data_IF_919612535960
#
_entry.id   IF_919612535960
#
_cell.length_a   1.000
_cell.length_b   1.000
_cell.length_c   1.000
_cell.angle_alpha   90.00
_cell.angle_beta   90.00
_cell.angle_gamma   90.00
#
_symmetry.space_group_name_H-M   'P 1'
#
loop_
_entity.id
_entity.type
_entity.pdbx_description
1 polymer ?
#
# COMPACT_ATOMS: atom_id res chain seq x y z
N UNK A 1 -3.02 16.25 -17.96
CA UNK A 1 -3.39 15.84 -16.41
C UNK A 1 -2.15 15.26 -16.17
N UNK A 2 -1.90 15.39 -14.95
CA UNK A 2 -0.55 14.57 -14.36
C UNK A 2 -1.14 13.16 -13.75
N UNK A 3 0.21 12.08 -13.60
CA UNK A 3 -0.77 11.17 -13.64
C UNK A 3 -0.78 11.32 -11.61
N UNK A 4 -0.06 12.02 -10.74
CA UNK A 4 -0.75 12.20 -9.54
C UNK A 4 -2.39 12.62 -9.36
N UNK A 5 -2.49 13.48 -10.33
CA UNK A 5 -4.28 13.75 -10.91
C UNK A 5 -5.21 12.31 -10.71
N UNK A 6 -4.71 11.31 -11.69
CA UNK A 6 -5.47 10.04 -12.03
C UNK A 6 -4.93 9.50 -10.92
N UNK A 7 -4.01 9.37 -9.79
CA UNK A 7 -4.07 8.31 -8.37
C UNK A 7 -5.22 8.75 -7.43
N UNK A 8 -5.32 10.51 -7.88
CA UNK A 8 -5.86 10.65 -6.13
C UNK A 8 -7.36 10.39 -6.02
N UNK A 9 -8.13 9.70 -7.28
CA UNK A 9 -9.75 9.16 -6.91
C UNK A 9 -9.33 7.83 -6.16
N UNK A 10 -8.15 7.45 -6.61
CA UNK A 10 -8.07 5.89 -5.83
C UNK A 10 -7.50 6.15 -4.76
N UNK A 11 -6.66 6.97 -4.22
CA UNK A 11 -5.31 7.31 -3.11
C UNK A 11 -6.53 7.96 -1.64
N UNK A 12 -7.73 8.62 -2.56
CA UNK A 12 -8.45 9.34 -1.16
C UNK A 12 -9.56 8.37 -1.05
N UNK A 13 -10.29 8.13 -2.04
CA UNK A 13 -11.39 7.89 -2.19
C UNK A 13 -11.72 6.16 -2.51
N UNK A 14 -10.56 5.74 -2.78
CA UNK A 14 -10.68 3.80 -3.27
C UNK A 14 -11.17 3.94 -4.61
N UNK A 15 -11.72 5.07 -5.17
CA UNK A 15 -12.24 5.14 -6.61
C UNK A 15 -11.28 4.64 -7.82
N UNK A 16 -11.52 3.06 -7.81
CA UNK A 16 -10.73 2.65 -8.94
C UNK A 16 -11.06 2.95 -10.38
N UNK A 17 -12.95 3.51 -10.54
CA UNK A 17 -13.28 3.42 -11.47
C UNK A 17 -12.95 4.98 -12.38
N UNK A 18 -12.89 6.30 -11.11
CA UNK A 18 -12.77 7.25 -11.64
C UNK A 18 -11.04 7.02 -11.72
N UNK A 19 -10.50 6.62 -11.46
CA UNK A 19 -8.87 6.69 -11.75
C UNK A 19 -9.27 6.18 -13.03
N UNK A 20 -9.65 4.89 -13.89
CA UNK A 20 -9.36 4.24 -15.07
C UNK A 20 -9.83 5.29 -15.97
N UNK A 21 -11.02 5.71 -15.83
CA UNK A 21 -11.72 6.82 -16.29
C UNK A 21 -10.65 8.24 -16.97
N UNK A 22 -9.73 8.29 -15.47
CA UNK A 22 -9.14 9.65 -15.99
C UNK A 22 -7.88 9.05 -17.02
N UNK A 23 -7.60 7.98 -16.94
CA UNK A 23 -6.02 7.50 -17.81
C UNK A 23 -6.51 6.64 -18.50
N UNK A 24 -8.00 6.52 -18.80
CA UNK A 24 -8.17 6.48 -20.51
C UNK A 24 -8.98 7.51 -20.76
N UNK A 25 -9.44 8.84 -20.20
CA UNK A 25 -9.56 10.18 -21.13
C UNK A 25 -8.27 10.59 -21.60
N UNK A 26 -6.95 10.33 -21.13
CA UNK A 26 -5.68 11.11 -21.25
C UNK A 26 -4.37 9.91 -22.12
N UNK A 27 -5.50 8.86 -22.37
CA UNK A 27 -4.69 7.82 -23.13
C UNK A 27 -3.43 7.34 -22.74
N UNK A 28 -3.56 6.91 -21.34
CA UNK A 28 -2.32 6.36 -20.72
C UNK A 28 -2.86 5.35 -20.24
N UNK A 29 -1.80 3.98 -20.43
CA UNK A 29 -1.71 3.07 -20.11
C UNK A 29 -1.76 2.72 -18.79
N UNK A 30 -2.70 1.96 -17.54
CA UNK A 30 -2.33 2.03 -16.45
C UNK A 30 -1.27 1.35 -15.68
N UNK A 31 -0.77 0.49 -16.55
CA UNK A 31 0.55 0.38 -16.21
C UNK A 31 1.38 1.63 -15.77
N UNK A 32 1.51 2.37 -16.86
CA UNK A 32 2.46 3.52 -16.54
C UNK A 32 2.14 5.00 -15.99
N UNK A 33 1.49 4.65 -15.33
CA UNK A 33 0.39 5.82 -14.22
C UNK A 33 1.74 6.06 -13.21
N UNK A 34 2.25 6.55 -12.71
CA UNK A 34 3.11 6.46 -11.68
C UNK A 34 3.50 8.18 -11.79
N UNK A 35 3.60 8.06 -10.03
CA UNK A 35 3.75 9.70 -9.42
C UNK A 35 4.34 9.73 -8.10
N UNK A 36 5.93 9.98 -8.00
CA UNK A 36 6.52 10.40 -6.91
C UNK A 36 7.03 8.12 -6.81
N UNK A 37 6.84 7.52 -7.21
CA UNK A 37 6.94 5.96 -7.23
C UNK A 37 5.59 5.37 -7.14
N UNK A 38 4.27 6.01 -6.20
CA UNK A 38 3.20 5.58 -6.23
C UNK A 38 2.58 5.15 -7.62
N UNK A 39 2.00 3.64 -7.59
CA UNK A 39 1.40 3.18 -8.86
C UNK A 39 -0.15 2.93 -8.70
N UNK A 40 -1.17 2.23 -9.33
CA UNK A 40 -2.11 1.73 -9.04
C UNK A 40 -2.91 0.61 -7.87
N UNK A 41 -1.00 -0.13 -7.62
CA UNK A 41 -1.49 -1.51 -7.03
C UNK A 41 -0.90 -0.93 -5.51
N UNK A 42 0.49 -0.02 -5.44
CA UNK A 42 0.50 0.81 -3.99
C UNK A 42 -0.64 1.51 -3.48
N UNK A 43 -1.07 2.78 -4.67
CA UNK A 43 -2.05 3.29 -4.02
C UNK A 43 -3.46 2.82 -3.70
N UNK A 44 -3.58 1.62 -3.96
CA UNK A 44 -4.87 0.89 -4.09
C UNK A 44 -4.98 0.46 -2.42
N UNK A 45 -3.40 0.04 -1.95
CA UNK A 45 -3.04 -0.44 -0.07
C UNK A 45 -3.13 0.65 0.34
N UNK A 46 -2.73 1.76 -0.23
CA UNK A 46 -2.31 3.02 0.55
C UNK A 46 -3.49 3.60 1.04
N UNK A 47 -5.03 3.35 -0.12
CA UNK A 47 -5.91 3.51 -0.21
C UNK A 47 -6.91 4.53 1.46
N UNK A 48 -6.76 5.54 1.68
CA UNK A 48 -7.80 6.20 2.73
C UNK A 48 -9.21 5.43 2.44
N UNK A 49 -9.55 4.65 3.14
CA UNK A 49 -10.68 3.70 3.30
C UNK A 49 -10.55 3.02 4.13
N UNK A 50 -11.74 2.60 4.32
CA UNK A 50 -11.94 2.06 6.06
C UNK A 50 -11.31 0.20 5.56
N UNK A 51 -11.24 -0.30 6.81
CA UNK A 51 -9.83 -1.65 6.58
C UNK A 51 -11.09 -3.19 6.10
N UNK A 52 -12.69 -2.70 5.96
CA UNK A 52 -13.71 -3.52 5.83
C UNK A 52 -13.53 -3.67 4.29
N UNK A 53 -13.05 -2.84 3.53
CA UNK A 53 -13.11 -2.76 2.13
C UNK A 53 -12.13 -2.74 1.31
N UNK A 54 -11.03 -2.33 2.13
CA UNK A 54 -9.47 -2.73 1.35
C UNK A 54 -9.34 -4.02 0.82
N UNK A 55 -9.75 -5.30 1.07
CA UNK A 55 -8.92 -6.18 0.02
C UNK A 55 -9.96 -6.16 -0.67
N UNK A 56 -11.39 -5.70 -0.83
CA UNK A 56 -11.75 -5.87 -2.43
C UNK A 56 -11.16 -4.38 -2.63
N UNK A 57 -10.70 -3.28 -2.71
CA UNK A 57 -10.28 -2.62 -3.56
C UNK A 57 -8.93 -3.20 -4.02
N UNK A 58 -7.83 -4.03 -3.22
CA UNK A 58 -6.65 -4.67 -3.29
C UNK A 58 -6.77 -5.55 -4.49
N UNK A 59 -8.11 -6.18 -4.93
CA UNK A 59 -8.32 -7.74 -5.46
C UNK A 59 -8.82 -6.72 -6.88
N UNK A 60 -9.69 -5.88 -6.82
CA UNK A 60 -9.90 -5.30 -8.14
C UNK A 60 -8.94 -4.58 -8.85
N UNK A 61 -8.28 -3.71 -8.01
CA UNK A 61 -6.78 -3.18 -8.41
C UNK A 61 -5.65 -4.05 -8.80
N UNK A 62 -5.62 -5.06 -7.97
CA UNK A 62 -4.94 -6.25 -8.40
C UNK A 62 -5.34 -6.84 -9.92
N UNK A 63 -6.63 -6.97 -10.08
CA UNK A 63 -7.17 -8.08 -11.26
C UNK A 63 -6.79 -7.15 -12.52
N UNK A 64 -6.29 -6.02 -12.74
CA UNK A 64 -6.44 -5.07 -14.01
C UNK A 64 -4.94 -5.41 -14.24
N UNK A 65 -3.70 -6.05 -13.37
CA UNK A 65 -2.76 -6.67 -13.91
C UNK A 65 -2.35 -7.75 -13.67
N UNK A 66 -1.32 -8.38 -14.54
CA UNK A 66 -0.54 -9.95 -14.38
C UNK A 66 0.23 -10.05 -12.95
N UNK A 67 0.51 -11.52 -12.94
CA UNK A 67 1.01 -11.96 -11.40
C UNK A 67 2.63 -11.00 -11.80
N UNK A 68 3.34 -10.78 -12.71
CA UNK A 68 4.52 -10.26 -13.41
C UNK A 68 4.16 -8.75 -13.12
N UNK A 69 3.51 -8.16 -14.04
CA UNK A 69 2.82 -6.77 -13.77
C UNK A 69 2.74 -6.44 -12.26
N UNK A 70 1.86 -7.16 -11.20
CA UNK A 70 1.37 -6.92 -9.95
C UNK A 70 2.83 -6.73 -9.41
N UNK A 71 3.88 -7.80 -9.52
CA UNK A 71 4.85 -7.94 -8.77
C UNK A 71 5.81 -6.55 -8.96
N UNK A 72 6.12 -6.54 -10.02
CA UNK A 72 6.88 -5.16 -10.39
C UNK A 72 5.94 -3.62 -9.72
N UNK A 73 4.92 -3.45 -10.11
CA UNK A 73 4.40 -2.50 -9.70
C UNK A 73 4.50 -2.62 -7.92
N UNK A 74 4.71 -3.49 -7.16
CA UNK A 74 4.27 -3.97 -5.89
C UNK A 74 5.55 -3.66 -4.98
N UNK A 75 7.09 -4.08 -6.51
CA UNK A 75 8.56 -3.98 -5.82
C UNK A 75 9.07 -1.93 -5.80
N UNK A 76 7.75 -1.46 -6.41
CA UNK A 76 8.42 0.31 -6.60
C UNK A 76 8.25 1.00 -5.24
N UNK A 77 9.56 1.33 -4.66
CA UNK A 77 9.16 2.35 -3.44
C UNK A 77 8.74 3.76 -4.10
N UNK A 78 7.71 3.49 -3.08
CA UNK A 78 6.74 5.35 -2.75
C UNK A 78 7.03 6.21 -2.19
N UNK A 79 7.92 7.43 -2.55
CA UNK A 79 7.98 8.61 -1.69
C UNK A 79 6.96 9.42 -0.75
N UNK A 80 6.97 9.33 0.14
CA UNK A 80 6.05 9.65 0.99
C UNK A 80 6.35 9.67 2.26
N UNK A 81 5.33 10.48 2.87
CA UNK A 81 6.12 10.49 4.83
C UNK A 81 5.23 9.55 5.38
N UNK A 82 5.95 8.73 6.21
CA UNK A 82 5.83 7.65 7.02
C UNK A 82 4.60 7.85 7.94
N UNK A 83 3.35 6.62 8.01
CA UNK A 83 2.27 7.51 8.69
C UNK A 83 2.16 7.93 10.19
N UNK A 84 3.40 7.78 11.08
CA UNK A 84 3.68 7.97 11.98
C UNK A 84 4.22 9.41 12.31
N UNK A 85 5.44 9.56 10.92
CA UNK A 85 5.60 10.87 11.00
C UNK A 85 4.70 11.84 10.81
N UNK A 86 3.98 11.65 9.71
CA UNK A 86 2.74 12.33 9.43
C UNK A 86 1.73 12.56 10.59
N UNK A 87 1.17 11.46 11.52
CA UNK A 87 0.70 11.96 12.63
C UNK A 87 1.31 13.51 13.49
N UNK A 88 2.70 12.22 14.19
CA UNK A 88 3.03 13.60 14.88
C UNK A 88 3.88 15.13 13.86
N UNK A 89 4.00 14.80 13.00
CA UNK A 89 3.83 16.20 12.67
C UNK A 89 2.44 17.46 12.60
N UNK A 90 1.23 16.05 12.23
CA UNK A 90 -0.48 16.82 12.40
C UNK A 90 -0.04 17.27 13.91
N UNK A 91 0.18 16.77 14.88
CA UNK A 91 -0.04 17.02 16.21
C UNK A 91 0.42 18.01 16.38
N UNK A 92 1.79 18.40 15.98
CA UNK A 92 2.78 19.86 16.04
C UNK A 92 2.26 20.73 15.48
N UNK A 93 1.03 20.73 15.08
CA UNK A 93 0.25 21.95 14.12
C UNK A 93 0.89 21.72 12.80
N UNK A 94 1.92 21.08 12.22
CA UNK A 94 2.18 21.22 10.88
C UNK A 94 1.18 20.95 9.71
N UNK A 95 0.94 22.04 8.89
CA UNK A 95 0.50 21.79 7.96
C UNK A 95 0.95 21.27 6.63
N UNK A 96 1.23 20.29 6.19
CA UNK A 96 1.81 19.67 5.14
C UNK A 96 1.18 19.85 3.59
N UNK A 97 1.76 20.66 3.21
CA UNK A 97 1.37 20.59 1.51
C UNK A 97 2.44 20.04 0.52
N UNK A 98 2.44 20.44 -0.62
CA UNK A 98 3.07 19.90 -1.71
C UNK A 98 5.23 20.19 -1.36
N UNK A 99 5.23 21.35 -1.60
CA UNK A 99 6.48 22.07 -1.19
C UNK A 99 6.93 21.68 -0.08
N UNK A 100 6.29 22.16 1.17
CA UNK A 100 7.02 21.33 2.49
C UNK A 100 7.19 19.79 3.11
N UNK A 101 5.99 19.18 2.04
CA UNK A 101 6.33 17.75 2.73
C UNK A 101 7.18 16.99 2.15
N UNK A 102 7.95 17.12 1.05
CA UNK A 102 8.82 16.73 0.32
C UNK A 102 10.18 16.70 1.49
N UNK A 103 10.57 17.69 2.63
CA UNK A 103 11.60 17.49 3.45
C UNK A 103 11.65 16.30 4.38
N UNK A 104 10.19 16.12 4.55
CA UNK A 104 9.38 15.24 5.44
C UNK A 104 9.55 13.53 4.80
N UNK A 105 9.24 13.33 3.42
CA UNK A 105 9.15 12.25 2.55
C UNK A 105 10.49 11.53 2.52
N UNK A 106 10.17 10.40 2.26
CA UNK A 106 11.20 9.61 1.68
C UNK A 106 11.15 8.63 1.63
N UNK A 107 11.43 7.27 0.80
CA UNK A 107 11.28 6.22 -0.10
C UNK A 107 11.42 4.92 0.65
N UNK A 108 9.83 4.32 0.28
CA UNK A 108 9.41 3.09 1.49
C UNK A 108 8.99 2.06 0.69
N UNK A 109 8.77 0.86 0.87
CA UNK A 109 8.39 0.12 0.26
C UNK A 109 6.86 -0.20 0.95
N UNK A 110 6.20 -0.39 0.08
CA UNK A 110 4.82 -0.30 0.44
C UNK A 110 4.37 -1.55 2.06
N UNK A 111 5.23 -2.56 1.95
CA UNK A 111 5.03 -3.26 2.84
C UNK A 111 6.08 -2.46 4.56
N UNK A 112 6.73 -1.45 4.16
CA UNK A 112 6.90 -0.32 5.84
C UNK A 112 6.01 0.17 6.39
N UNK A 113 5.02 0.94 5.33
CA UNK A 113 4.26 1.89 5.16
C UNK A 113 2.79 1.62 5.64
N UNK A 114 2.13 0.35 4.80
CA UNK A 114 0.86 0.15 4.78
C UNK A 114 0.55 -0.82 6.25
N UNK A 115 1.36 -2.20 5.86
CA UNK A 115 0.76 -2.91 6.84
C UNK A 115 1.09 -2.79 7.94
N UNK A 116 2.25 -2.16 8.96
CA UNK A 116 2.19 -1.83 10.05
C UNK A 116 1.30 -1.25 10.97
N UNK A 117 0.05 -0.38 9.76
CA UNK A 117 -0.65 0.08 10.35
C UNK A 117 -2.26 0.05 10.12
N UNK A 118 -2.10 -1.22 9.44
CA UNK A 118 -3.59 -1.66 9.16
C UNK A 118 -4.04 -3.01 9.76
N UNK A 119 -4.85 -4.13 10.03
CA UNK A 119 -5.39 -4.95 10.95
C UNK A 119 -4.44 -6.00 10.51
N UNK A 120 -4.33 -7.06 11.76
CA UNK A 120 -3.22 -7.86 11.48
C UNK A 120 -4.65 -8.93 10.17
N UNK A 121 -5.58 -8.83 10.34
CA UNK A 121 -6.34 -10.10 9.09
C UNK A 121 -6.35 -9.36 8.19
N UNK A 122 -6.50 -7.99 7.67
CA UNK A 122 -6.26 -7.54 6.40
C UNK A 122 -4.74 -7.70 5.92
N UNK A 123 -3.29 -7.81 6.65
CA UNK A 123 -2.42 -8.46 6.43
C UNK A 123 -2.33 -9.81 5.80
N UNK A 124 -2.96 -10.83 6.76
CA UNK A 124 -3.11 -11.94 6.74
C UNK A 124 -4.04 -12.29 5.35
N UNK A 125 -5.18 -11.68 4.90
CA UNK A 125 -6.06 -11.77 3.71
C UNK A 125 -5.07 -11.52 2.83
N UNK A 126 -4.14 -10.09 2.79
CA UNK A 126 -3.79 -10.03 1.65
C UNK A 126 -2.22 -11.18 1.53
N UNK A 127 -1.77 -11.61 2.00
CA UNK A 127 -0.56 -12.17 1.84
C UNK A 127 -1.18 -13.64 1.08
N UNK A 128 -2.42 -14.03 1.92
CA UNK A 128 -3.38 -15.09 1.60
C UNK A 128 -3.58 -14.46 -0.56
N UNK A 129 -4.12 -13.52 -0.69
CA UNK A 129 -4.89 -13.11 -2.15
C UNK A 129 -3.37 -13.26 -2.55
N UNK A 130 -1.78 -12.50 -2.58
CA UNK A 130 -0.48 -13.03 -3.10
C UNK A 130 -0.30 -14.58 -3.67
N UNK A 131 -0.80 -15.28 -2.37
CA UNK A 131 -0.51 -17.10 -2.49
C UNK A 131 -1.00 -17.31 -3.50
N UNK A 132 -2.55 -17.52 -3.45
CA UNK A 132 -3.29 -17.73 -4.11
C UNK A 132 -3.94 -17.37 -5.31
N UNK A 133 -3.89 -15.81 -5.59
CA UNK A 133 -4.80 -15.50 -6.41
C UNK A 133 -3.40 -15.09 -7.47
N UNK A 134 -2.23 -14.42 -7.13
CA UNK A 134 -1.30 -14.13 -7.58
C UNK A 134 -0.08 -14.72 -7.54
N UNK A 135 -0.01 -16.37 -7.12
CA UNK A 135 1.14 -16.89 -7.45
C UNK A 135 2.50 -16.28 -6.89
N UNK A 136 2.31 -15.39 -6.20
CA UNK A 136 3.11 -14.65 -5.42
C UNK A 136 3.77 -15.17 -4.03
N UNK A 137 4.92 -14.78 -3.27
CA UNK A 137 5.45 -14.95 -2.12
C UNK A 137 6.29 -13.58 -1.64
N UNK A 138 5.98 -13.68 0.06
CA UNK A 138 6.90 -12.82 0.08
C UNK A 138 8.10 -13.21 0.47
N UNK A 139 9.48 -12.70 0.17
CA UNK A 139 10.57 -12.50 0.65
C UNK A 139 10.65 -12.89 2.23
N UNK A 140 11.78 -13.63 2.81
CA UNK A 140 12.11 -13.60 4.22
C UNK A 140 12.45 -12.26 4.59
N UNK A 141 12.81 -11.31 4.02
CA UNK A 141 13.28 -9.80 3.90
C UNK A 141 12.01 -9.34 4.73
N UNK A 142 11.32 -8.89 3.68
CA UNK A 142 9.61 -8.63 3.90
C UNK A 142 8.72 -9.33 4.79
N UNK A 143 8.67 -10.46 5.05
CA UNK A 143 8.09 -10.86 6.16
C UNK A 143 8.88 -10.11 7.84
N UNK A 144 10.39 -10.35 7.77
CA UNK A 144 10.69 -10.02 9.04
C UNK A 144 10.42 -8.32 9.15
N UNK A 145 10.34 -7.41 7.63
CA UNK A 145 10.34 -6.25 8.14
C UNK A 145 8.84 -6.15 8.55
N UNK A 146 7.74 -6.77 8.03
CA UNK A 146 6.59 -6.37 8.56
C UNK A 146 6.07 -6.92 10.35
N UNK A 147 6.65 -8.37 10.42
CA UNK A 147 6.72 -8.42 11.64
C UNK A 147 7.37 -7.59 12.91
N UNK A 148 8.62 -6.92 12.47
CA UNK A 148 8.74 -6.11 13.59
C UNK A 148 8.22 -4.75 13.45
N UNK A 149 7.68 -4.33 12.40
CA UNK A 149 6.49 -3.14 12.57
C UNK A 149 5.57 -3.11 13.06
N UNK A 150 5.03 -4.48 13.04
CA UNK A 150 4.15 -5.05 14.21
C UNK A 150 4.12 -5.17 15.34
N UNK A 151 5.02 -5.49 15.69
CA UNK A 151 5.81 -5.53 16.88
C UNK A 151 5.98 -3.98 17.47
N UNK A 152 6.39 -3.01 16.70
CA UNK A 152 6.58 -1.91 17.31
C UNK A 152 5.54 -0.82 17.24
N UNK A 153 4.65 -1.06 16.33
CA UNK A 153 2.88 -0.83 16.38
C UNK A 153 2.53 -0.77 18.36
N UNK A 154 3.03 -2.11 18.82
CA UNK A 154 2.02 -2.20 20.24
C UNK A 154 0.61 -2.21 19.91
N UNK A 155 -0.12 -2.74 18.85
CA UNK A 155 -1.41 -2.88 18.74
C UNK A 155 -1.82 -4.13 19.08
N UNK A 156 -0.85 -5.12 18.73
CA UNK A 156 -0.73 -6.92 18.78
C UNK A 156 0.17 -7.11 20.01
N UNK A 157 0.03 -8.50 20.59
CA UNK A 157 0.55 -9.33 21.55
C UNK A 157 1.49 -10.25 20.94
N UNK A 158 2.67 -10.57 21.21
CA UNK A 158 3.77 -11.56 20.60
C UNK A 158 3.17 -12.81 19.85
N UNK A 159 1.90 -13.40 20.66
CA UNK A 159 1.75 -14.71 20.75
C UNK A 159 0.69 -14.36 19.20
N UNK A 160 -0.21 -12.93 18.99
CA UNK A 160 -1.03 -13.19 18.31
C UNK A 160 -0.32 -13.16 17.04
N UNK A 161 1.13 -12.29 16.46
CA UNK A 161 2.00 -11.94 15.92
C UNK A 161 2.52 -13.46 15.54
N UNK A 162 3.16 -14.32 16.58
CA UNK A 162 3.81 -15.82 16.08
C UNK A 162 2.89 -16.26 15.51
N UNK A 163 1.14 -16.76 16.04
CA UNK A 163 0.33 -17.34 15.20
C UNK A 163 -0.09 -16.77 13.83
N UNK A 164 0.37 -15.83 13.29
CA UNK A 164 -0.33 -15.55 12.33
C UNK A 164 0.80 -15.91 11.24
N UNK A 165 2.42 -15.67 12.09
CA UNK A 165 4.00 -15.95 10.91
C UNK A 165 4.33 -17.10 11.31
N UNK A 166 3.36 -17.84 11.75
CA UNK A 166 3.70 -19.42 11.71
C UNK A 166 2.39 -20.31 10.43
N UNK A 167 2.01 -19.38 9.74
CA UNK A 167 0.68 -19.63 8.91
C UNK A 167 1.47 -20.13 6.94
N UNK A 168 1.07 -20.96 6.87
CA UNK A 168 1.88 -21.34 5.07
C UNK A 168 1.89 -20.43 4.30
N UNK A 169 1.76 -19.05 4.42
CA UNK A 169 1.84 -17.62 3.67
C UNK A 169 3.26 -17.31 4.05
N UNK A 170 4.07 -17.42 5.46
CA UNK A 170 4.92 -16.74 5.66
C UNK A 170 6.14 -18.08 6.09
N UNK A 171 5.81 -19.27 5.54
CA UNK A 171 7.11 -19.60 5.98
C UNK A 171 7.88 -20.52 4.38
#
# INVERSE_FOLDING_TARGET
MENAEILRPLLYKGNLNATKDLAEANNKNLFDVRADGMNIVTASILADISSMNKMELIRSAGALFSAEEYCELLNQKVFTIAPKKRARLKDQGVVLDTENSIQYSEWFNVFEIAFPWLPLSVFEDYAQYLYEDKHLALDKETIQIVHENFLDSKQYSERELEKLFESEFFQ
#
